data_IF_889593530722
#
_entry.id   IF_889593530722
#
_cell.length_a   1.000
_cell.length_b   1.000
_cell.length_c   1.000
_cell.angle_alpha   90.00
_cell.angle_beta   90.00
_cell.angle_gamma   90.00
#
_symmetry.space_group_name_H-M   'P 1'
#
loop_
_entity.id
_entity.type
_entity.pdbx_description
1 polymer ?
#
# COMPACT_ATOMS: atom_id res chain seq x y z
N UNK A 1 9.28 20.17 1.47
CA UNK A 1 9.40 18.60 1.64
C UNK A 1 7.93 17.92 1.57
N UNK A 2 7.35 17.52 0.86
CA UNK A 2 6.28 17.13 0.22
C UNK A 2 5.01 16.51 2.19
N UNK A 3 4.02 17.37 1.95
CA UNK A 3 3.33 16.86 2.88
C UNK A 3 2.88 15.30 3.56
N UNK A 4 2.81 14.77 2.52
CA UNK A 4 1.87 13.69 2.18
C UNK A 4 3.47 13.09 3.11
N UNK A 5 4.43 12.94 2.10
CA UNK A 5 5.81 12.42 2.05
C UNK A 5 6.00 12.43 4.12
N UNK A 6 6.15 13.81 4.53
CA UNK A 6 5.97 13.84 5.78
C UNK A 6 5.48 12.72 6.79
N UNK A 7 4.07 12.77 6.73
CA UNK A 7 2.97 12.05 7.10
C UNK A 7 3.58 10.30 7.21
N UNK A 8 4.04 9.97 5.73
CA UNK A 8 4.70 8.82 5.50
C UNK A 8 6.05 8.37 6.51
N UNK A 9 7.02 9.41 6.43
CA UNK A 9 8.02 9.07 7.32
C UNK A 9 7.94 9.31 8.54
N UNK A 10 7.19 10.06 9.44
CA UNK A 10 7.02 10.30 10.47
C UNK A 10 6.11 9.92 11.65
N UNK A 11 4.59 9.34 10.44
CA UNK A 11 3.89 8.81 11.35
C UNK A 11 3.43 7.75 11.00
N UNK A 12 4.14 6.83 11.18
CA UNK A 12 3.98 5.04 10.25
C UNK A 12 3.00 4.82 11.27
N UNK A 13 2.63 4.64 12.46
CA UNK A 13 0.94 4.31 13.05
C UNK A 13 -0.20 4.57 12.35
N UNK A 14 0.27 5.30 11.53
CA UNK A 14 -1.38 5.80 10.69
C UNK A 14 -1.39 4.37 9.67
N UNK A 15 -0.73 3.77 9.40
CA UNK A 15 -0.37 3.12 7.86
C UNK A 15 -0.33 1.58 8.33
N UNK A 16 0.62 1.35 9.24
CA UNK A 16 1.13 -0.07 9.88
C UNK A 16 0.60 -0.65 10.22
N UNK A 17 -0.09 -1.82 9.89
CA UNK A 17 -0.33 -2.65 10.30
C UNK A 17 -0.32 -3.14 11.72
N UNK A 18 -1.65 -3.39 12.73
CA UNK A 18 -1.12 -3.34 14.40
C UNK A 18 -0.29 -4.54 14.71
N UNK A 19 -0.37 -5.96 13.94
CA UNK A 19 0.49 -7.02 14.37
C UNK A 19 1.43 -6.91 14.17
N UNK A 20 1.93 -6.04 13.17
CA UNK A 20 3.39 -5.89 12.64
C UNK A 20 4.28 -4.96 13.77
N UNK A 21 3.51 -4.71 14.82
CA UNK A 21 4.23 -3.40 15.69
C UNK A 21 3.95 -4.33 16.92
N UNK A 22 3.04 -5.26 17.31
CA UNK A 22 2.68 -5.60 18.46
C UNK A 22 2.43 -4.89 19.41
N UNK A 23 1.20 -3.65 18.88
CA UNK A 23 0.37 -2.67 19.71
C UNK A 23 -1.34 -3.34 19.80
N UNK A 24 -1.54 -3.17 20.62
CA UNK A 24 -2.71 -3.61 21.14
C UNK A 24 -3.30 -3.08 20.26
N UNK A 25 -5.16 -3.24 19.51
CA UNK A 25 -5.37 -2.59 19.18
C UNK A 25 -6.55 -1.31 19.29
N UNK A 26 -5.87 -0.84 20.52
CA UNK A 26 -5.95 0.32 20.81
C UNK A 26 -5.57 1.65 20.44
N UNK A 27 -6.40 2.58 19.72
CA UNK A 27 -6.39 3.73 19.01
C UNK A 27 -5.55 4.34 19.91
N UNK A 28 -4.16 5.08 19.45
CA UNK A 28 -3.08 6.04 20.78
C UNK A 28 -3.48 7.68 20.28
N UNK A 29 -4.51 7.94 21.04
CA UNK A 29 -5.01 9.43 20.33
C UNK A 29 -4.20 10.22 21.51
N UNK A 30 -3.94 10.01 22.09
CA UNK A 30 -2.49 10.90 22.52
C UNK A 30 -1.63 11.68 21.75
N UNK A 31 -1.24 12.72 21.54
CA UNK A 31 -0.40 13.43 20.42
C UNK A 31 1.27 13.17 21.16
N UNK A 32 1.15 13.22 21.84
CA UNK A 32 2.72 12.93 22.58
C UNK A 32 2.99 11.45 22.79
N UNK A 33 1.71 10.66 23.15
CA UNK A 33 2.22 9.14 23.39
C UNK A 33 2.69 8.91 21.68
N UNK A 34 1.74 9.35 20.66
CA UNK A 34 1.50 8.88 19.48
C UNK A 34 3.22 9.33 18.68
N UNK A 35 3.71 10.49 19.11
CA UNK A 35 4.99 11.01 18.63
C UNK A 35 6.28 9.87 18.82
N UNK A 36 5.87 9.32 20.19
CA UNK A 36 6.95 9.05 20.84
C UNK A 36 6.77 7.47 20.50
N UNK A 37 6.02 7.05 20.01
CA UNK A 37 5.56 5.44 19.20
C UNK A 37 5.91 5.11 17.88
N UNK A 38 5.53 6.58 17.26
CA UNK A 38 6.50 6.44 15.86
C UNK A 38 7.58 6.95 15.81
N UNK A 39 8.40 7.26 16.76
CA UNK A 39 9.73 7.49 16.69
C UNK A 39 10.41 6.46 17.05
N UNK A 40 9.84 5.40 18.29
CA UNK A 40 10.09 4.16 18.78
C UNK A 40 10.23 3.09 17.45
N UNK A 41 8.88 3.00 16.20
CA UNK A 41 8.93 2.44 15.20
C UNK A 41 10.16 2.49 14.35
N UNK A 42 10.50 3.79 14.39
CA UNK A 42 11.60 4.03 13.12
C UNK A 42 12.69 3.95 13.76
N UNK A 43 13.39 3.77 15.27
CA UNK A 43 14.43 3.21 15.41
C UNK A 43 14.43 1.64 15.46
N UNK A 44 13.52 1.29 15.95
CA UNK A 44 13.14 -0.19 16.22
C UNK A 44 13.77 -1.08 14.47
N UNK A 45 12.58 -0.74 13.95
CA UNK A 45 13.00 -1.05 11.97
C UNK A 45 14.30 -0.32 11.20
N UNK A 46 15.46 0.45 12.23
CA UNK A 46 16.22 1.00 11.40
C UNK A 46 15.52 1.88 10.07
N UNK A 47 14.39 2.27 10.15
CA UNK A 47 13.80 3.34 8.82
C UNK A 47 14.48 4.18 8.25
N UNK A 48 15.27 4.83 7.06
CA UNK A 48 15.88 5.70 6.67
C UNK A 48 14.82 7.19 6.80
N UNK A 49 14.98 8.04 7.35
CA UNK A 49 14.25 9.22 7.29
C UNK A 49 14.61 10.22 6.33
N UNK A 50 15.73 10.38 5.64
CA UNK A 50 16.67 11.23 4.99
C UNK A 50 16.81 10.82 3.47
N UNK A 51 17.60 11.77 2.49
CA UNK A 51 17.66 11.64 1.34
C UNK A 51 17.02 10.81 0.42
N UNK A 52 16.05 10.94 0.16
CA UNK A 52 14.91 9.98 -0.98
C UNK A 52 15.21 11.30 -2.11
N UNK A 53 15.60 10.33 -3.67
CA UNK A 53 15.44 10.63 -4.90
C UNK A 53 14.22 10.11 -5.02
N UNK A 54 12.87 10.81 -5.35
CA UNK A 54 11.93 11.10 -5.29
C UNK A 54 11.60 11.27 -7.17
N UNK A 55 11.70 10.58 -7.94
CA UNK A 55 10.82 11.32 -9.41
C UNK A 55 9.69 11.20 -9.29
N UNK A 56 8.81 11.46 -10.50
CA UNK A 56 7.10 12.23 -10.65
C UNK A 56 6.87 11.08 -10.37
N UNK A 57 7.00 9.82 -10.86
CA UNK A 57 5.92 8.66 -10.05
C UNK A 57 6.00 8.55 -8.68
N UNK A 58 6.96 8.73 -8.15
CA UNK A 58 7.12 8.42 -6.45
C UNK A 58 6.60 9.53 -6.34
N UNK A 59 6.24 10.64 -6.24
CA UNK A 59 5.67 11.24 -5.99
C UNK A 59 4.31 11.76 -6.14
N UNK A 60 3.40 11.09 -7.49
CA UNK A 60 2.36 10.67 -7.39
C UNK A 60 1.48 9.60 -6.47
N UNK A 61 2.44 8.54 -6.42
CA UNK A 61 2.06 7.26 -5.56
C UNK A 61 2.22 7.85 -4.28
N UNK A 62 3.16 8.74 -3.46
CA UNK A 62 2.70 9.36 -2.45
C UNK A 62 2.13 10.12 -2.07
N UNK A 63 1.50 11.09 -2.72
CA UNK A 63 0.34 11.76 -2.88
C UNK A 63 -0.79 10.74 -2.65
N UNK A 64 -1.11 9.94 -3.12
CA UNK A 64 -2.34 8.97 -3.04
C UNK A 64 -2.00 7.76 -2.39
N UNK A 65 -1.18 8.04 -1.22
CA UNK A 65 -0.83 6.96 -0.32
C UNK A 65 -2.00 6.33 0.46
N UNK A 66 -3.14 6.87 1.07
CA UNK A 66 -4.43 6.10 0.92
C UNK A 66 -4.51 4.93 0.01
N UNK A 67 -4.62 5.70 -1.23
CA UNK A 67 -4.73 4.19 -2.65
C UNK A 67 -3.91 3.54 -2.83
N UNK A 68 -2.30 3.66 -2.35
CA UNK A 68 -1.64 2.64 -2.58
C UNK A 68 -1.96 1.16 -2.77
N UNK A 69 -2.60 0.69 -1.42
CA UNK A 69 -3.50 -0.96 -1.09
C UNK A 69 -4.30 -1.24 -2.48
N UNK A 70 -4.84 -0.35 -3.15
CA UNK A 70 -5.38 -0.74 -4.09
C UNK A 70 -4.63 -0.76 -5.40
N UNK A 71 -3.48 0.32 -5.86
CA UNK A 71 -2.75 -0.51 -6.56
C UNK A 71 -2.08 -1.83 -6.88
N UNK A 72 -1.49 -1.89 -5.49
CA UNK A 72 -0.84 -3.07 -5.21
C UNK A 72 -1.74 -4.33 -6.29
N UNK A 73 -3.29 -3.89 -5.19
CA UNK A 73 -4.15 -5.43 -5.41
C UNK A 73 -4.41 -5.12 -6.92
N UNK A 74 -4.52 -4.01 -7.63
CA UNK A 74 -4.98 -4.18 -9.17
C UNK A 74 -3.45 -4.57 -9.84
N UNK A 75 -2.14 -3.97 -9.52
CA UNK A 75 -1.25 -4.65 -9.83
C UNK A 75 -0.75 -6.21 -9.78
N UNK A 76 -1.17 -6.87 -9.02
CA UNK A 76 -1.51 -8.21 -7.97
C UNK A 76 -2.28 -8.91 -9.27
N UNK A 77 -3.77 -7.95 -9.73
CA UNK A 77 -4.49 -8.84 -10.14
C UNK A 77 -4.22 -8.97 -12.13
N UNK A 78 -2.67 -7.85 -12.29
CA UNK A 78 -3.19 -7.69 -13.83
C UNK A 78 -1.69 -8.60 -13.73
N UNK A 79 -0.79 -8.68 -12.77
CA UNK A 79 0.29 -9.50 -12.92
C UNK A 79 -0.14 -10.84 -13.16
N UNK A 80 -1.41 -11.46 -12.74
CA UNK A 80 -1.25 -12.85 -12.67
C UNK A 80 -2.96 -13.22 -13.22
N UNK A 81 -3.14 -12.43 -14.49
CA UNK A 81 -4.08 -12.15 -15.28
C UNK A 81 -4.42 -13.63 -15.80
N UNK A 82 -3.20 -14.41 -16.39
CA UNK A 82 -3.72 -15.19 -17.26
C UNK A 82 -4.22 -16.66 -16.28
N UNK A 83 -3.47 -16.48 -15.39
CA UNK A 83 -4.45 -17.67 -13.80
C UNK A 83 -5.81 -17.71 -13.77
N UNK A 84 -6.36 -16.25 -13.77
CA UNK A 84 -7.57 -15.82 -13.25
C UNK A 84 -8.24 -16.15 -14.38
N UNK A 85 -7.72 -16.07 -15.99
CA UNK A 85 -8.75 -16.39 -17.06
C UNK A 85 -8.61 -17.71 -16.78
N UNK A 86 -7.59 -18.47 -16.94
CA UNK A 86 -7.73 -20.35 -17.01
C UNK A 86 -8.61 -20.50 -15.55
N UNK A 87 -9.95 -21.42 -16.00
CA UNK A 87 -10.46 -22.12 -14.89
C UNK A 87 -11.45 -21.37 -14.24
N UNK A 88 -12.40 -21.02 -14.77
CA UNK A 88 -13.34 -20.25 -14.47
C UNK A 88 -12.85 -19.28 -13.12
N UNK A 89 -11.65 -19.14 -12.78
CA UNK A 89 -11.66 -18.23 -11.57
C UNK A 89 -12.23 -16.78 -11.72
N UNK A 90 -12.33 -16.39 -13.00
CA UNK A 90 -12.77 -15.18 -12.87
C UNK A 90 -13.56 -14.41 -12.37
N UNK A 91 -14.42 -15.39 -12.84
CA UNK A 91 -16.44 -15.67 -11.92
C UNK A 91 -16.12 -15.43 -10.28
N UNK A 92 -14.95 -15.63 -9.70
CA UNK A 92 -15.04 -15.59 -8.23
C UNK A 92 -13.88 -14.80 -8.24
N UNK A 93 -13.79 -13.72 -9.01
CA UNK A 93 -12.65 -12.32 -9.06
C UNK A 93 -13.92 -11.40 -8.43
N UNK A 94 -14.19 -10.10 -7.44
CA UNK A 94 -14.65 -9.17 -7.21
C UNK A 94 -15.10 -8.32 -8.50
N UNK A 95 -16.50 -8.12 -8.39
CA UNK A 95 -16.57 -7.56 -10.32
C UNK A 95 -16.15 -6.33 -10.44
N UNK A 96 -15.63 -4.97 -9.68
CA UNK A 96 -14.78 -3.94 -10.02
C UNK A 96 -13.07 -4.83 -10.71
N UNK A 97 -13.19 -6.05 -10.01
CA UNK A 97 -11.20 -5.97 -10.35
C UNK A 97 -11.88 -6.90 -11.88
N UNK A 98 -12.75 -7.72 -12.07
CA UNK A 98 -13.31 -8.38 -13.01
C UNK A 98 -13.34 -7.23 -14.73
N UNK A 99 -14.44 -6.34 -14.34
CA UNK A 99 -14.56 -4.84 -15.05
C UNK A 99 -12.58 -4.38 -15.52
N UNK A 100 -12.45 -4.42 -14.84
CA UNK A 100 -10.52 -3.82 -15.16
C UNK A 100 -9.74 -4.72 -15.43
N UNK A 101 -10.18 -6.08 -15.70
CA UNK A 101 -9.40 -7.45 -16.18
C UNK A 101 -9.87 -7.89 -17.81
N UNK A 102 -10.93 -7.05 -17.93
CA UNK A 102 -11.65 -7.19 -19.07
C UNK A 102 -11.48 -6.48 -19.78
N UNK A 103 -10.82 -5.28 -19.30
CA UNK A 103 -10.46 -4.24 -20.42
C UNK A 103 -9.19 -4.06 -20.86
N UNK A 104 -8.55 -5.25 -19.80
CA UNK A 104 -7.08 -5.62 -21.01
C UNK A 104 -7.30 -6.97 -21.17
N UNK A 105 -7.64 -7.68 -22.39
CA UNK A 105 -7.34 -8.87 -22.93
C UNK A 105 -5.69 -9.74 -22.80
N UNK A 106 -6.41 -10.81 -22.34
CA UNK A 106 -5.23 -12.00 -22.56
C UNK A 106 -5.06 -12.51 -23.53
N UNK A 107 -3.80 -12.37 -24.56
CA UNK A 107 -3.83 -13.42 -25.57
C UNK A 107 -3.74 -15.31 -25.14
N UNK A 108 -4.41 -15.68 -25.44
CA UNK A 108 -4.32 -16.99 -24.95
C UNK A 108 -3.60 -17.18 -26.45
N UNK A 109 -2.39 -17.99 -25.90
CA UNK A 109 -1.56 -18.91 -27.46
C UNK A 109 -1.96 -20.17 -27.09
N UNK A 110 -2.72 -20.53 -27.84
CA UNK A 110 -2.51 -22.34 -28.32
C UNK A 110 -1.94 -22.77 -28.36
#
# INVERSE_FOLDING_TARGET
MNLALRKIIYDPISYIHPQRVSLNNTPINNPVLRSITNEMIVLQYNLLVEHFNLNSSLIYYINNWNLFPLFCLFSGYHFYRERFAERGFFYKVPAVLRDYLSAIPVKINE
#
